data_IF_891901938163
#
_entry.id   IF_891901938163
#
_cell.length_a   1.000
_cell.length_b   1.000
_cell.length_c   1.000
_cell.angle_alpha   90.00
_cell.angle_beta   90.00
_cell.angle_gamma   90.00
#
_symmetry.space_group_name_H-M   'P 1'
#
loop_
_entity.id
_entity.type
_entity.pdbx_description
1 polymer ?
#
# COMPACT_ATOMS: atom_id res chain seq x y z
N UNK A 1 45.04 27.55 -45.31
CA UNK A 1 44.99 27.05 -44.19
C UNK A 1 44.27 27.00 -43.32
N UNK A 2 43.17 26.44 -42.96
CA UNK A 2 42.17 26.96 -42.20
C UNK A 2 42.00 25.77 -41.21
N UNK A 3 42.54 25.37 -39.83
CA UNK A 3 41.85 24.78 -39.32
C UNK A 3 40.68 24.82 -38.03
N UNK A 4 39.60 23.74 -38.20
CA UNK A 4 38.39 23.73 -38.10
C UNK A 4 38.67 23.03 -36.21
N UNK A 5 38.69 23.82 -35.30
CA UNK A 5 38.97 23.05 -34.08
C UNK A 5 37.26 22.57 -33.76
N UNK A 6 36.67 21.29 -33.93
CA UNK A 6 35.71 20.71 -33.99
C UNK A 6 35.62 20.79 -31.97
N UNK A 7 34.87 21.24 -31.10
CA UNK A 7 35.02 21.54 -29.88
C UNK A 7 33.67 20.31 -29.81
N UNK A 8 34.15 19.03 -29.31
CA UNK A 8 33.45 17.96 -28.67
C UNK A 8 32.72 18.61 -27.10
N UNK A 9 31.54 18.74 -27.63
CA UNK A 9 30.76 18.96 -26.28
C UNK A 9 30.66 17.86 -25.50
N UNK A 10 31.34 17.48 -25.10
CA UNK A 10 31.45 16.37 -23.70
C UNK A 10 29.73 16.65 -23.17
N UNK A 11 28.54 15.54 -23.50
CA UNK A 11 27.47 15.31 -22.59
C UNK A 11 27.62 14.94 -21.41
N UNK A 12 27.78 15.06 -19.58
CA UNK A 12 27.97 14.68 -18.77
C UNK A 12 26.78 13.88 -18.60
N UNK A 13 26.67 12.63 -17.93
CA UNK A 13 25.83 11.70 -17.96
C UNK A 13 24.89 12.20 -17.11
N UNK A 14 23.72 12.30 -17.33
CA UNK A 14 22.51 12.82 -16.06
C UNK A 14 22.36 12.24 -14.55
N UNK A 15 23.10 13.38 -13.63
CA UNK A 15 23.53 13.18 -12.12
C UNK A 15 22.39 11.57 -11.70
N UNK A 16 23.44 10.80 -11.25
CA UNK A 16 22.79 10.06 -10.25
C UNK A 16 21.27 10.32 -9.38
N UNK A 17 20.43 10.39 -9.21
CA UNK A 17 19.63 10.98 -8.26
C UNK A 17 19.75 9.88 -6.82
N UNK A 18 20.25 11.01 -5.78
CA UNK A 18 20.30 10.61 -4.36
C UNK A 18 19.50 9.57 -3.57
N UNK A 19 19.44 8.84 -2.54
CA UNK A 19 19.08 7.51 -2.42
C UNK A 19 17.27 8.27 -1.35
N UNK A 20 17.39 9.11 -1.24
CA UNK A 20 16.57 10.10 -0.87
C UNK A 20 15.54 10.98 -1.87
N UNK A 21 16.10 11.10 -2.83
CA UNK A 21 15.38 11.96 -3.71
C UNK A 21 14.77 10.34 -4.63
N UNK A 22 15.59 9.09 -5.13
CA UNK A 22 14.98 7.84 -5.41
C UNK A 22 13.61 7.90 -4.50
N UNK A 23 13.43 7.84 -3.09
CA UNK A 23 12.41 7.30 -2.22
C UNK A 23 11.63 8.05 -2.55
N UNK A 24 11.58 9.24 -2.47
CA UNK A 24 10.69 10.50 -2.72
C UNK A 24 9.87 10.21 -4.17
N UNK A 25 10.29 9.87 -5.65
CA UNK A 25 9.67 9.72 -6.58
C UNK A 25 8.84 8.58 -6.13
N UNK A 26 9.78 7.19 -6.14
CA UNK A 26 9.08 6.19 -5.68
C UNK A 26 7.78 6.44 -4.91
N UNK A 27 7.60 7.03 -3.89
CA UNK A 27 6.09 7.23 -3.11
C UNK A 27 5.12 8.26 -3.41
N UNK A 28 5.93 9.27 -4.54
CA UNK A 28 4.70 9.91 -4.96
C UNK A 28 4.15 9.33 -6.43
N UNK A 29 5.11 8.37 -6.77
CA UNK A 29 4.61 7.59 -7.88
C UNK A 29 3.51 6.57 -7.59
N UNK A 30 3.59 5.84 -6.52
CA UNK A 30 3.11 5.08 -5.93
C UNK A 30 1.03 5.61 -5.56
N UNK A 31 1.59 6.95 -5.02
CA UNK A 31 0.44 7.86 -4.08
C UNK A 31 -0.11 8.19 -6.09
N UNK A 32 0.33 8.62 -7.13
CA UNK A 32 -0.40 9.18 -8.06
C UNK A 32 -0.53 7.86 -8.89
N UNK A 33 -0.09 6.83 -8.67
CA UNK A 33 -0.86 5.59 -10.03
C UNK A 33 -1.95 5.33 -8.95
N UNK A 34 -1.93 5.29 -7.40
CA UNK A 34 -3.48 4.69 -6.74
C UNK A 34 -4.02 5.79 -6.92
N UNK A 35 -4.56 6.99 -7.03
CA UNK A 35 -5.08 7.96 -7.28
C UNK A 35 -5.71 8.02 -8.48
N UNK A 36 -4.98 7.95 -9.48
CA UNK A 36 -5.62 7.36 -11.35
C UNK A 36 -6.46 6.60 -11.45
N UNK A 37 -5.96 5.51 -10.47
CA UNK A 37 -7.24 4.27 -10.52
C UNK A 37 -8.32 4.73 -9.75
N UNK A 38 -8.36 5.89 -9.53
CA UNK A 38 -9.88 5.89 -8.47
C UNK A 38 -9.34 5.47 -6.54
N UNK A 39 -8.36 5.21 -5.72
CA UNK A 39 -7.76 4.60 -4.70
C UNK A 39 -7.99 5.86 -4.31
N UNK A 40 -8.48 6.23 -3.23
CA UNK A 40 -8.50 7.39 -2.17
C UNK A 40 -7.16 7.16 -1.46
N UNK A 41 -6.05 8.08 -0.99
CA UNK A 41 -4.77 8.14 -0.84
C UNK A 41 -4.43 9.58 0.07
N UNK A 42 -4.02 8.81 1.34
CA UNK A 42 -3.28 10.25 2.54
C UNK A 42 -1.71 10.04 2.53
N UNK A 43 -1.17 11.43 2.86
CA UNK A 43 0.14 11.18 3.30
C UNK A 43 0.35 10.95 4.94
N UNK A 44 1.04 9.59 5.41
CA UNK A 44 1.36 9.30 6.22
C UNK A 44 2.90 9.61 6.71
N UNK A 45 3.04 9.47 7.96
CA UNK A 45 4.18 9.39 8.74
C UNK A 45 5.13 9.12 8.28
N UNK A 46 6.46 9.36 8.77
CA UNK A 46 7.48 8.70 7.80
C UNK A 46 8.20 8.03 9.32
N UNK A 47 8.84 7.20 8.59
CA UNK A 47 9.83 5.95 9.57
C UNK A 47 11.28 6.58 9.37
N UNK A 48 12.18 7.31 10.13
CA UNK A 48 13.37 7.56 10.00
C UNK A 48 13.89 7.25 11.80
N UNK A 49 14.92 7.04 12.17
CA UNK A 49 16.07 6.82 13.08
C UNK A 49 15.32 6.41 14.36
N UNK A 50 14.51 4.98 14.04
CA UNK A 50 13.64 4.21 15.08
C UNK A 50 12.80 4.66 15.21
N UNK A 51 12.09 5.81 14.71
CA UNK A 51 10.81 6.53 15.28
C UNK A 51 9.87 7.05 13.70
N UNK A 52 8.70 7.42 14.36
CA UNK A 52 7.49 7.80 13.03
C UNK A 52 7.51 9.83 13.59
N UNK A 53 7.79 10.03 12.12
CA UNK A 53 7.41 11.45 12.47
C UNK A 53 6.90 11.59 11.31
N UNK A 54 5.52 13.30 11.98
CA UNK A 54 4.82 14.22 11.10
C UNK A 54 6.46 14.58 10.10
N UNK A 55 5.91 14.23 8.72
CA UNK A 55 7.23 15.30 7.76
C UNK A 55 7.09 16.61 7.47
N UNK A 56 5.83 17.04 8.18
CA UNK A 56 5.42 19.13 7.76
C UNK A 56 5.81 19.09 9.46
N UNK A 57 4.88 18.64 10.32
CA UNK A 57 5.59 19.88 11.86
C UNK A 57 7.16 18.58 12.43
N UNK A 58 7.42 18.01 11.78
CA UNK A 58 9.17 17.31 12.27
C UNK A 58 8.81 16.63 13.87
N UNK A 59 7.69 16.51 14.33
CA UNK A 59 6.66 15.97 15.16
C UNK A 59 6.53 14.34 15.49
N UNK A 60 7.18 13.68 16.51
CA UNK A 60 7.09 12.46 16.56
C UNK A 60 5.73 12.16 16.61
N UNK A 61 5.51 11.00 15.98
CA UNK A 61 4.32 10.09 16.06
C UNK A 61 4.02 8.72 17.02
N UNK A 62 3.10 8.38 17.32
CA UNK A 62 2.88 7.01 17.61
C UNK A 62 2.72 5.97 16.45
N UNK A 63 3.77 5.87 16.03
CA UNK A 63 3.01 4.96 14.57
C UNK A 63 2.79 5.08 13.39
N UNK A 64 2.75 4.61 12.61
CA UNK A 64 2.31 5.09 10.77
C UNK A 64 0.60 5.60 11.29
N UNK A 65 0.66 7.08 11.01
CA UNK A 65 -0.56 7.67 11.36
C UNK A 65 -0.60 9.03 10.29
N UNK A 66 -1.81 9.23 9.81
CA UNK A 66 -2.15 10.44 8.86
C UNK A 66 -1.84 11.29 9.26
N UNK A 67 -1.21 12.33 8.37
CA UNK A 67 -0.64 14.14 8.64
C UNK A 67 -1.46 15.15 8.29
N UNK A 68 -2.41 14.32 7.79
CA UNK A 68 -4.16 15.17 7.44
C UNK A 68 -4.81 14.24 8.06
N UNK A 69 -6.40 15.39 8.13
CA UNK A 69 -7.73 14.24 8.38
C UNK A 69 -7.67 13.65 7.76
N UNK A 70 -8.21 12.15 7.89
CA UNK A 70 -8.72 10.96 7.11
C UNK A 70 -10.21 11.02 6.20
N UNK A 71 -10.55 12.14 6.58
CA UNK A 71 -11.97 13.05 5.12
C UNK A 71 -11.09 13.39 4.25
N UNK A 72 -10.08 14.12 4.29
CA UNK A 72 -9.26 14.83 3.00
C UNK A 72 -8.75 13.26 2.11
N UNK A 73 -9.00 12.15 2.51
CA UNK A 73 -8.53 11.31 1.27
C UNK A 73 -9.12 11.42 -0.24
N UNK A 74 -8.00 11.64 -1.00
CA UNK A 74 -8.49 12.33 -2.66
C UNK A 74 -7.52 11.34 -3.41
N UNK A 75 -8.73 11.35 -4.61
CA UNK A 75 -8.37 10.90 -5.69
C UNK A 75 -7.38 11.98 -6.75
N UNK A 76 -7.77 13.43 -6.60
CA UNK A 76 -7.24 14.40 -7.31
C UNK A 76 -5.69 14.94 -7.03
N UNK A 77 -5.43 14.19 -8.11
CA UNK A 77 -3.62 14.27 -8.99
C UNK A 77 -2.91 15.47 -8.21
N UNK A 78 -4.30 16.61 -9.01
CA UNK A 78 -3.01 18.02 -8.21
C UNK A 78 -2.22 17.92 -6.47
N UNK A 79 -3.94 17.82 -5.80
CA UNK A 79 -3.60 17.07 -4.50
C UNK A 79 -2.75 16.68 -4.08
N UNK A 80 -2.51 15.21 -4.65
CA UNK A 80 -1.03 14.34 -4.79
C UNK A 80 -0.36 14.97 -4.87
N UNK A 81 -0.22 15.28 -5.88
CA UNK A 81 1.37 16.31 -6.26
C UNK A 81 2.33 17.02 -5.39
N UNK A 82 0.78 17.53 -5.01
CA UNK A 82 1.59 18.96 -4.32
C UNK A 82 1.89 18.09 -2.73
N UNK A 83 1.38 17.02 -2.23
CA UNK A 83 1.75 16.48 -0.96
C UNK A 83 3.19 15.77 -0.98
N UNK A 84 3.02 15.28 -2.35
CA UNK A 84 4.72 14.33 -2.11
C UNK A 84 5.90 15.11 -3.13
N UNK A 85 5.49 16.71 -3.11
CA UNK A 85 6.67 17.77 -3.92
C UNK A 85 7.76 17.47 -3.75
N UNK A 86 7.99 17.70 -2.48
CA UNK A 86 9.08 18.13 -1.47
C UNK A 86 9.38 17.28 -0.06
N UNK A 87 7.87 16.45 0.26
CA UNK A 87 8.42 15.62 1.26
C UNK A 87 7.88 13.89 1.55
N UNK A 88 8.78 12.99 1.65
CA UNK A 88 8.18 11.82 1.27
C UNK A 88 7.96 10.78 2.50
N UNK A 89 6.17 11.46 2.02
CA UNK A 89 5.25 11.09 2.94
C UNK A 89 5.05 9.53 2.67
N UNK A 90 4.83 8.96 3.92
CA UNK A 90 4.25 6.88 3.46
C UNK A 90 2.79 7.23 3.29
N UNK A 91 2.35 6.18 1.91
CA UNK A 91 1.56 6.27 1.37
C UNK A 91 0.06 5.22 2.03
N UNK A 92 -0.98 6.43 2.03
CA UNK A 92 -2.13 5.37 3.37
C UNK A 92 -3.22 5.54 1.94
N UNK A 93 -3.50 4.33 1.60
CA UNK A 93 -4.86 3.67 0.84
C UNK A 93 -5.99 4.28 2.00
N UNK A 94 -7.26 4.80 1.89
CA UNK A 94 -8.59 5.12 2.69
C UNK A 94 -9.47 4.38 2.09
N UNK A 95 -9.96 3.16 2.92
CA UNK A 95 -11.28 2.54 2.87
C UNK A 95 -12.66 3.05 3.14
N UNK A 96 -13.72 2.42 2.22
CA UNK A 96 -14.88 2.65 2.42
C UNK A 96 -15.61 3.36 1.39
N UNK A 97 -14.83 4.01 0.12
CA UNK A 97 -15.03 4.12 -0.86
C UNK A 97 -14.53 3.55 -2.21
N UNK A 98 -13.53 3.26 -2.50
CA UNK A 98 -13.59 2.49 -3.65
C UNK A 98 -12.82 1.19 -3.53
N UNK A 99 -12.74 0.66 -2.47
CA UNK A 99 -12.77 -0.50 -1.87
C UNK A 99 -13.00 -0.88 -0.23
N UNK A 100 -12.59 -2.19 0.12
CA UNK A 100 -12.96 -2.42 1.37
C UNK A 100 -11.62 -3.24 1.54
N UNK A 101 -11.04 -3.52 3.24
CA UNK A 101 -10.09 -4.30 3.53
C UNK A 101 -10.87 -5.43 4.34
N UNK A 102 -10.32 -6.42 3.87
CA UNK A 102 -10.13 -8.00 4.98
C UNK A 102 -8.88 -7.84 5.33
N UNK A 103 -8.72 -8.02 6.51
CA UNK A 103 -7.38 -8.20 7.11
C UNK A 103 -7.17 -9.40 7.78
N UNK A 104 -6.41 -10.21 7.43
CA UNK A 104 -5.62 -11.69 8.57
C UNK A 104 -4.99 -11.88 8.52
N UNK A 105 -4.37 -12.89 9.52
CA UNK A 105 -2.78 -13.35 9.57
C UNK A 105 -1.99 -13.37 8.27
N UNK A 106 -0.37 -13.01 7.90
CA UNK A 106 0.11 -13.17 7.00
C UNK A 106 -0.17 -14.78 6.10
N UNK A 107 0.42 -15.34 6.88
CA UNK A 107 0.42 -16.94 6.83
C UNK A 107 -0.38 -17.74 5.93
N UNK A 108 -1.75 -17.33 6.54
CA UNK A 108 -3.13 -17.78 6.19
C UNK A 108 -3.52 -16.77 5.32
N UNK A 109 -3.60 -15.50 5.05
CA UNK A 109 -3.44 -14.50 3.64
C UNK A 109 -2.84 -15.13 2.49
N UNK A 110 -1.56 -15.41 2.81
CA UNK A 110 -0.78 -16.28 1.43
C UNK A 110 -1.18 -17.29 1.28
N UNK A 111 -1.71 -18.21 2.06
CA UNK A 111 -2.49 -19.39 1.54
C UNK A 111 -3.79 -19.17 0.93
N UNK A 112 -4.67 -18.70 1.51
CA UNK A 112 -6.13 -18.18 1.20
C UNK A 112 -5.90 -17.44 -0.63
N UNK A 113 -4.51 -17.00 -0.77
CA UNK A 113 -4.28 -16.26 -2.47
C UNK A 113 -3.97 -16.92 -3.07
N UNK A 114 -3.15 -18.61 -2.74
CA UNK A 114 -3.02 -19.72 -3.23
C UNK A 114 -3.96 -20.55 -3.75
N UNK A 115 -4.90 -20.33 -2.89
CA UNK A 115 -6.27 -21.38 -3.21
C UNK A 115 -6.97 -21.39 -4.59
N UNK A 116 -7.17 -22.57 -5.11
CA UNK A 116 -7.47 -22.21 -6.70
C UNK A 116 -8.88 -21.30 -7.54
N UNK A 117 -9.53 -20.57 -5.97
CA UNK A 117 -10.61 -19.57 -6.98
C UNK A 117 -9.81 -18.48 -6.71
N UNK A 118 -8.85 -18.12 -5.69
CA UNK A 118 -8.05 -16.74 -5.79
C UNK A 118 -6.81 -16.49 -7.08
N UNK A 119 -6.81 -18.00 -7.21
CA UNK A 119 -5.65 -18.04 -8.27
C UNK A 119 -5.91 -17.28 -9.92
N UNK A 120 -7.41 -17.63 -10.49
CA UNK A 120 -8.36 -17.27 -11.38
C UNK A 120 -8.61 -16.08 -11.37
N UNK A 121 -9.14 -15.58 -10.06
CA UNK A 121 -9.62 -13.97 -10.04
C UNK A 121 -9.38 -13.55 -8.77
N UNK A 122 -7.96 -12.99 -8.66
CA UNK A 122 -6.95 -12.39 -7.25
C UNK A 122 -7.67 -11.24 -7.34
N UNK A 123 -7.67 -10.90 -6.03
CA UNK A 123 -7.63 -9.63 -5.14
C UNK A 123 -6.01 -9.34 -4.89
N UNK A 124 -5.84 -7.60 -5.08
CA UNK A 124 -4.88 -7.12 -4.69
C UNK A 124 -4.76 -7.55 -3.09
N UNK A 125 -3.20 -7.51 -3.01
CA UNK A 125 -3.26 -7.84 -1.65
C UNK A 125 -1.90 -7.34 -1.03
N UNK A 126 -1.39 -6.72 -0.33
CA UNK A 126 -0.45 -5.93 0.72
C UNK A 126 -0.33 -7.00 1.83
N UNK A 127 0.82 -6.91 1.97
CA UNK A 127 1.76 -7.72 3.15
C UNK A 127 2.57 -6.67 3.57
N UNK A 128 2.14 -6.65 5.31
CA UNK A 128 2.75 -6.13 6.37
C UNK A 128 4.39 -6.14 6.50
N UNK A 129 4.95 -5.32 7.28
CA UNK A 129 6.19 -6.39 8.46
C UNK A 129 5.32 -7.02 9.81
N UNK A 130 3.74 -6.23 10.28
CA UNK A 130 3.25 -6.91 11.36
C UNK A 130 3.23 -8.21 10.90
N UNK A 131 3.60 -8.52 10.13
CA UNK A 131 3.02 -10.37 9.36
C UNK A 131 1.08 -10.11 9.16
N UNK A 132 0.46 -9.23 8.94
CA UNK A 132 -0.75 -9.07 8.32
C UNK A 132 -0.77 -9.01 6.39
N UNK A 133 -1.51 -9.30 6.08
CA UNK A 133 -2.30 -9.70 5.06
C UNK A 133 -3.66 -9.10 4.99
N UNK A 134 -3.52 -7.94 3.71
CA UNK A 134 -4.95 -7.14 3.84
C UNK A 134 -4.92 -7.03 2.35
N UNK A 135 -6.11 -7.80 2.27
CA UNK A 135 -7.12 -7.97 0.82
C UNK A 135 -7.81 -6.75 0.34
N UNK A 136 -7.41 -6.37 -0.54
CA UNK A 136 -8.69 -5.23 -0.96
C UNK A 136 -9.45 -5.66 -1.79
N UNK A 137 -11.03 -5.32 -1.27
CA UNK A 137 -12.42 -5.52 -1.87
C UNK A 137 -13.17 -4.92 -2.45
N UNK A 138 -14.15 -5.08 -2.82
CA UNK A 138 -15.64 -4.39 -4.10
C UNK A 138 -16.22 -3.95 -2.52
N UNK A 139 -16.47 -2.65 -2.67
CA UNK A 139 -17.50 -1.81 -1.55
C UNK A 139 -19.29 -2.66 -1.99
N UNK A 140 -19.91 -2.30 -1.13
CA UNK A 140 -19.80 -2.42 0.25
C UNK A 140 -19.40 -4.11 0.66
N UNK A 141 -18.50 -4.42 1.54
CA UNK A 141 -18.06 -5.38 2.47
C UNK A 141 -18.31 -5.98 3.50
N UNK A 142 -18.96 -7.04 3.54
CA UNK A 142 -19.20 -8.23 5.09
C UNK A 142 -18.41 -8.87 5.38
N UNK A 143 -18.35 -9.66 6.59
CA UNK A 143 -18.05 -10.74 7.28
C UNK A 143 -18.65 -11.49 7.39
N UNK A 144 -18.29 -12.44 6.49
CA UNK A 144 -18.93 -14.11 7.21
C UNK A 144 -19.00 -14.18 8.11
N UNK A 145 -19.93 -14.97 8.83
CA UNK A 145 -20.15 -15.34 10.22
C UNK A 145 -19.17 -15.89 10.92
N UNK A 146 -18.59 -16.84 9.86
CA UNK A 146 -17.01 -17.75 10.96
C UNK A 146 -16.35 -16.89 10.93
N UNK A 147 -15.41 -16.02 10.04
CA UNK A 147 -14.19 -15.59 10.33
C UNK A 147 -14.00 -14.62 11.50
N UNK A 148 -14.85 -14.04 12.05
CA UNK A 148 -15.42 -13.19 13.20
C UNK A 148 -14.83 -13.80 14.50
N UNK A 149 -14.90 -15.38 14.17
CA UNK A 149 -14.57 -16.12 15.45
C UNK A 149 -12.75 -16.12 15.55
N UNK A 150 -12.24 -16.03 14.43
CA UNK A 150 -10.46 -16.38 14.60
C UNK A 150 -10.06 -14.80 14.77
N UNK A 151 -9.03 -15.09 15.88
CA UNK A 151 -8.10 -13.75 15.92
C UNK A 151 -7.46 -13.03 15.02
N UNK A 152 -7.65 -11.70 15.24
CA UNK A 152 -7.05 -10.91 14.11
C UNK A 152 -7.48 -11.15 12.42
N UNK A 153 -8.66 -11.22 12.59
CA UNK A 153 -9.71 -11.32 11.31
C UNK A 153 -10.58 -9.73 11.61
N UNK A 154 -10.42 -8.49 10.85
CA UNK A 154 -10.50 -7.88 10.61
C UNK A 154 -11.31 -7.14 9.07
N UNK A 155 -12.88 -6.43 9.21
CA UNK A 155 -12.88 -5.99 8.22
C UNK A 155 -12.82 -4.39 8.46
N UNK A 156 -12.13 -3.93 7.75
CA UNK A 156 -11.85 -2.33 8.06
C UNK A 156 -12.97 -1.23 7.66
N UNK A 157 -13.48 -0.54 9.15
CA UNK A 157 -13.92 0.23 9.10
C UNK A 157 -14.33 1.73 8.13
N UNK A 158 -14.93 1.92 7.23
CA UNK A 158 -15.21 2.71 6.21
C UNK A 158 -14.03 4.59 6.93
N UNK A 159 -13.34 4.84 6.09
CA UNK A 159 -12.29 5.54 5.96
C UNK A 159 -10.78 5.33 6.94
N UNK A 160 -10.93 3.86 7.28
CA UNK A 160 -9.40 3.33 7.86
C UNK A 160 -8.65 3.64 6.69
N UNK A 161 -7.00 3.23 7.46
CA UNK A 161 -6.26 3.46 6.28
C UNK A 161 -5.27 2.59 6.65
N UNK A 162 -4.75 1.89 5.11
CA UNK A 162 -3.93 0.85 5.28
C UNK A 162 -2.71 1.30 4.26
N UNK A 163 -1.06 0.96 4.84
CA UNK A 163 -0.45 1.10 4.21
C UNK A 163 0.09 0.41 2.32
N UNK A 164 -0.11 1.32 1.92
CA UNK A 164 0.70 0.98 0.35
C UNK A 164 2.11 0.97 0.25
N UNK A 165 2.69 0.28 -0.74
CA UNK A 165 3.98 -0.19 -1.04
C UNK A 165 4.55 1.54 -1.85
N UNK A 166 5.65 2.00 -1.64
CA UNK A 166 6.83 1.32 -0.94
C UNK A 166 6.85 2.17 -0.03
N UNK A 167 5.82 2.21 1.17
CA UNK A 167 6.23 2.53 2.29
C UNK A 167 6.70 1.74 3.34
N UNK A 168 7.12 2.44 4.48
CA UNK A 168 8.21 1.63 5.65
C UNK A 168 7.51 1.65 6.46
N UNK A 169 7.16 0.45 7.38
CA UNK A 169 6.84 0.56 8.93
C UNK A 169 8.06 -0.28 9.56
N UNK A 170 8.43 0.40 10.50
CA UNK A 170 9.41 -0.08 11.33
C UNK A 170 10.84 -0.07 10.90
N UNK A 171 11.12 0.24 9.54
CA UNK A 171 12.02 -0.09 8.84
C UNK A 171 12.05 -0.67 7.80
N UNK A 172 11.14 -1.49 7.74
CA UNK A 172 10.81 -2.67 6.39
C UNK A 172 9.95 -2.28 5.76
N UNK A 173 10.23 -2.76 4.60
CA UNK A 173 9.03 -2.49 3.23
C UNK A 173 7.35 -3.20 3.36
N UNK A 174 6.51 -2.54 3.22
CA UNK A 174 5.62 -3.24 2.89
C UNK A 174 5.18 -3.51 1.70
N UNK A 175 4.93 -4.36 1.15
CA UNK A 175 5.07 -5.01 -0.39
C UNK A 175 3.63 -5.33 -0.45
N UNK A 176 3.27 -5.12 -2.02
CA UNK A 176 2.46 -6.05 -2.65
C UNK A 176 2.78 -7.42 -2.60
N UNK A 177 1.68 -8.29 -2.11
CA UNK A 177 1.95 -9.81 -2.48
C UNK A 177 1.27 -9.99 -4.16
N UNK A 178 0.31 -9.39 -4.30
CA UNK A 178 -0.43 -9.40 -5.69
C UNK A 178 -0.79 -8.13 -5.64
N UNK A 179 0.05 -7.54 -6.84
CA UNK A 179 0.00 -6.32 -7.31
C UNK A 179 -1.29 -5.79 -8.26
N UNK A 180 -1.91 -4.69 -7.82
CA UNK A 180 -2.98 -4.02 -8.50
C UNK A 180 -2.89 -4.31 -10.07
N UNK A 181 -1.74 -4.24 -10.62
CA UNK A 181 -1.68 -4.12 -11.76
C UNK A 181 -2.25 -5.56 -12.73
N UNK A 182 -2.43 -6.49 -11.22
CA UNK A 182 -2.55 -7.97 -11.92
C UNK A 182 -3.87 -8.26 -11.90
N UNK A 183 -4.88 -7.24 -11.63
CA UNK A 183 -6.43 -7.23 -11.60
C UNK A 183 -7.10 -6.05 -12.23
N UNK A 184 -5.81 -5.64 -13.23
CA UNK A 184 -5.73 -4.34 -13.51
C UNK A 184 -6.89 -3.02 -12.54
N UNK A 185 -6.20 -2.67 -11.59
CA UNK A 185 -6.50 -2.06 -10.43
C UNK A 185 -7.71 -2.20 -9.87
N UNK A 186 -8.60 -3.16 -10.40
CA UNK A 186 -9.73 -3.98 -9.63
C UNK A 186 -9.64 -4.11 -8.23
N UNK A 187 -10.78 -4.08 -7.01
CA UNK A 187 -10.96 -4.80 -5.98
C UNK A 187 -11.53 -6.28 -6.36
N UNK A 188 -10.98 -7.41 -5.31
CA UNK A 188 -11.36 -8.95 -5.45
C UNK A 188 -12.83 -8.75 -4.92
N UNK A 189 -13.82 -10.11 -5.40
CA UNK A 189 -14.92 -10.45 -4.97
C UNK A 189 -15.05 -10.50 -3.58
N UNK A 190 -15.62 -10.26 -2.46
CA UNK A 190 -15.47 -9.96 -0.91
C UNK A 190 -15.62 -11.61 -0.46
N UNK A 191 -16.93 -12.10 -1.29
CA UNK A 191 -17.51 -13.29 -1.27
C UNK A 191 -16.24 -14.50 -1.67
N UNK A 192 -15.52 -14.71 -2.90
CA UNK A 192 -14.70 -15.05 -3.18
C UNK A 192 -13.33 -15.54 -2.14
N UNK A 193 -12.87 -14.25 -1.65
CA UNK A 193 -11.46 -14.14 -1.06
C UNK A 193 -12.14 -14.68 0.88
N UNK A 194 -13.39 -14.35 0.88
CA UNK A 194 -13.65 -15.14 2.29
C UNK A 194 -13.87 -16.33 1.93
N UNK A 195 -14.25 -16.95 0.81
CA UNK A 195 -14.45 -18.15 0.79
C UNK A 195 -13.28 -18.80 0.24
N UNK A 196 -12.18 -18.32 0.44
CA UNK A 196 -11.07 -19.13 -0.02
C UNK A 196 -10.19 -18.76 1.42
N UNK A 197 -10.28 -18.10 2.15
CA UNK A 197 -10.06 -17.63 3.86
C UNK A 197 -10.76 -18.83 4.52
N UNK A 198 -11.71 -19.31 4.47
CA UNK A 198 -12.53 -20.53 5.49
C UNK A 198 -11.77 -21.68 4.68
N UNK A 199 -11.99 -22.00 3.39
CA UNK A 199 -11.06 -23.25 2.94
C UNK A 199 -9.95 -23.54 3.66
N UNK A 200 -8.99 -22.27 3.56
CA UNK A 200 -8.04 -22.71 4.17
C UNK A 200 -8.00 -22.25 5.54
N UNK A 201 -8.23 -22.39 6.48
CA UNK A 201 -8.65 -21.83 7.83
C UNK A 201 -7.83 -22.99 8.47
N UNK A 202 -8.12 -24.43 8.25
CA UNK A 202 -8.20 -25.61 8.86
C UNK A 202 -6.62 -26.09 8.77
N UNK A 203 -5.81 -25.79 7.75
CA UNK A 203 -4.36 -25.89 7.40
C UNK A 203 -3.69 -24.71 8.22
N UNK A 204 -3.95 -23.80 9.04
CA UNK A 204 -3.64 -22.99 9.94
C UNK A 204 -3.35 -22.61 11.00
N UNK A 205 -4.67 -23.10 11.73
CA UNK A 205 -4.98 -23.41 12.99
C UNK A 205 -4.04 -24.41 13.99
N UNK A 206 -3.08 -25.31 13.17
CA UNK A 206 -2.40 -26.26 12.88
C UNK A 206 -0.78 -25.57 12.94
N UNK A 207 -0.66 -24.22 12.60
CA UNK A 207 0.39 -24.03 12.45
C UNK A 207 0.93 -22.66 13.99
N UNK A 208 0.21 -21.92 14.66
CA UNK A 208 -0.02 -20.80 14.89
C UNK A 208 -0.27 -21.56 16.85
N UNK A 209 -0.61 -22.81 17.20
CA UNK A 209 0.05 -22.92 18.47
C UNK A 209 1.48 -23.89 18.62
#
# INVERSE_FOLDING_TARGET
>A
MSERVSARLRVTPCGSSTPAARRLISLRDAALSASQHGWPVLPGSVWRQSRYYNAITNASTNGLTPVVPRQHATVDRQQVRAWWQTLPHAVLLVTGKAFDVISVPMSWGISAAKHSMLRHDPAPMIVTPERMAHFLVTVPATLHVELPRWPRVVLAEPLSVVPAPPTRMDGNLVKWWITPNRTDWTPGDPALVQRALVATASGNAARET
#
